data_IF_548577577499
#
_entry.id   IF_548577577499
#
_cell.length_a   1.000
_cell.length_b   1.000
_cell.length_c   1.000
_cell.angle_alpha   90.00
_cell.angle_beta   90.00
_cell.angle_gamma   90.00
#
_symmetry.space_group_name_H-M   'P 1'
#
loop_
_entity.id
_entity.type
_entity.pdbx_description
1 polymer ?
#
# COMPACT_ATOMS: atom_id res chain seq x y z
N UNK A 1 -4.33 14.01 -22.27
CA UNK A 1 -4.62 14.82 -20.71
C UNK A 1 -3.35 14.78 -20.15
N UNK A 2 -2.87 15.97 -19.58
CA UNK A 2 -1.27 16.17 -18.89
C UNK A 2 -1.91 16.10 -17.30
N UNK A 3 -1.39 14.72 -16.36
CA UNK A 3 -1.69 14.43 -15.18
C UNK A 3 -0.82 15.00 -14.36
N UNK A 4 -1.23 15.54 -13.53
CA UNK A 4 -1.21 16.51 -12.45
C UNK A 4 0.49 15.91 -11.63
N UNK A 5 1.51 16.07 -11.49
CA UNK A 5 2.94 15.61 -11.11
C UNK A 5 2.40 15.04 -9.57
N UNK A 6 1.58 15.91 -9.07
CA UNK A 6 0.96 15.42 -7.73
C UNK A 6 0.47 13.92 -8.00
N UNK A 7 -0.51 13.97 -8.61
CA UNK A 7 -1.60 12.52 -8.87
C UNK A 7 -0.03 11.20 -9.46
N UNK A 8 0.71 11.91 -10.12
CA UNK A 8 1.52 10.65 -10.70
C UNK A 8 2.79 10.56 -9.66
N UNK A 9 3.13 11.37 -8.21
CA UNK A 9 3.57 10.74 -7.60
C UNK A 9 2.73 10.01 -6.51
N UNK A 10 1.37 10.49 -6.43
CA UNK A 10 0.43 9.57 -5.52
C UNK A 10 0.76 7.77 -6.17
N UNK A 11 0.07 7.97 -7.51
CA UNK A 11 -0.03 6.79 -7.91
C UNK A 11 0.94 5.70 -7.71
N UNK A 12 2.66 6.35 -7.77
CA UNK A 12 3.51 5.71 -7.99
C UNK A 12 4.04 5.01 -6.62
N UNK A 13 3.60 5.96 -5.42
CA UNK A 13 3.47 5.72 -3.83
C UNK A 13 2.15 4.42 -3.72
N UNK A 14 1.54 4.78 -4.02
CA UNK A 14 0.15 3.67 -3.64
C UNK A 14 0.47 2.17 -4.29
N UNK A 15 1.10 2.44 -5.88
CA UNK A 15 1.80 1.29 -6.11
C UNK A 15 2.75 0.64 -5.13
N UNK A 16 3.50 0.92 -4.86
CA UNK A 16 4.54 0.68 -3.85
C UNK A 16 3.94 -0.02 -2.28
N UNK A 17 3.13 0.52 -1.85
CA UNK A 17 2.73 0.20 -0.82
C UNK A 17 1.61 -0.60 -1.31
N UNK A 18 0.75 -0.74 -2.03
CA UNK A 18 0.15 -2.20 -2.61
C UNK A 18 1.07 -3.38 -2.81
N UNK A 19 1.84 -3.24 -3.91
CA UNK A 19 3.12 -4.32 -3.72
C UNK A 19 3.34 -4.78 -2.67
N UNK A 20 3.72 -3.65 -1.64
CA UNK A 20 4.43 -4.60 -0.07
C UNK A 20 3.59 -5.07 0.62
N UNK A 21 1.72 -4.54 0.90
CA UNK A 21 1.21 -5.38 1.16
C UNK A 21 0.38 -6.48 0.97
N UNK A 22 0.72 -6.72 -0.44
CA UNK A 22 0.16 -7.68 -1.13
C UNK A 22 1.26 -8.71 -1.59
N UNK A 23 2.11 -8.82 -1.42
CA UNK A 23 3.65 -9.26 -1.75
C UNK A 23 3.62 -9.31 -3.39
N UNK A 24 2.25 -8.54 -4.01
CA UNK A 24 2.84 -8.69 -5.48
C UNK A 24 3.67 -7.87 -6.38
N UNK A 25 4.25 -7.90 -7.80
CA UNK A 25 4.83 -7.32 -8.55
C UNK A 25 4.06 -6.19 -8.51
N UNK A 26 4.85 -5.08 -8.41
CA UNK A 26 4.26 -3.37 -8.77
C UNK A 26 3.97 -3.25 -10.46
N UNK A 27 4.36 -4.38 -11.12
CA UNK A 27 3.87 -4.72 -12.61
C UNK A 27 2.64 -5.29 -12.76
N UNK A 28 2.29 -6.41 -11.90
CA UNK A 28 0.88 -6.89 -11.50
C UNK A 28 -0.24 -5.51 -11.03
N UNK A 29 0.11 -4.72 -10.26
CA UNK A 29 -0.54 -3.96 -9.76
C UNK A 29 -0.87 -2.92 -10.24
N UNK A 30 -0.05 -2.30 -11.34
CA UNK A 30 -0.26 -1.28 -12.32
C UNK A 30 -1.05 -1.82 -13.51
N UNK A 31 -1.40 -3.36 -13.74
CA UNK A 31 -2.44 -3.94 -14.57
C UNK A 31 -3.27 -4.11 -14.17
N UNK A 32 -4.00 -3.47 -12.92
CA UNK A 32 -5.25 -2.91 -12.36
C UNK A 32 -5.98 -1.79 -12.59
N UNK A 33 -5.02 -1.26 -13.71
CA UNK A 33 -5.17 0.29 -14.05
C UNK A 33 -5.20 1.84 -12.87
N UNK A 34 -5.60 3.01 -13.26
CA UNK A 34 -5.06 4.08 -12.78
C UNK A 34 -5.84 3.98 -11.02
N UNK A 35 -7.22 3.52 -11.27
CA UNK A 35 -7.97 3.81 -10.19
C UNK A 35 -7.97 1.97 -9.50
N UNK A 36 -7.17 1.17 -9.70
CA UNK A 36 -7.01 0.06 -9.26
C UNK A 36 -8.42 -1.44 -9.16
N UNK A 37 -8.99 -0.71 -10.29
CA UNK A 37 -10.87 -1.02 -10.34
C UNK A 37 -10.24 -2.78 -10.65
N UNK A 38 -9.58 -2.93 -11.63
CA UNK A 38 -8.91 -4.09 -12.00
C UNK A 38 -8.37 -5.29 -10.98
N UNK A 39 -8.31 -4.42 -9.74
CA UNK A 39 -8.19 -5.80 -8.83
C UNK A 39 -8.58 -7.04 -8.78
N UNK A 40 -8.12 -7.98 -8.44
CA UNK A 40 -8.94 -9.20 -7.86
C UNK A 40 -9.76 -8.85 -6.46
N UNK A 41 -10.87 -9.55 -6.18
CA UNK A 41 -11.28 -9.21 -4.97
C UNK A 41 -10.87 -9.56 -3.73
N UNK A 42 -9.92 -11.35 -3.68
CA UNK A 42 -9.44 -11.25 -2.69
C UNK A 42 -8.38 -10.39 -2.45
N UNK A 43 -7.72 -9.43 -2.87
CA UNK A 43 -6.92 -8.34 -2.49
C UNK A 43 -7.46 -7.55 -1.24
N UNK A 44 -8.89 -6.81 -0.99
CA UNK A 44 -9.09 -6.28 -0.27
C UNK A 44 -9.66 -7.50 1.00
N UNK A 45 -9.16 -8.21 0.90
CA UNK A 45 -9.24 -9.22 2.39
C UNK A 45 -7.62 -9.37 2.95
N UNK A 46 -6.72 -8.79 1.89
CA UNK A 46 -5.11 -9.20 1.83
C UNK A 46 -5.10 -7.57 2.92
N UNK A 47 -5.65 -6.74 2.13
CA UNK A 47 -5.15 -5.39 2.40
C UNK A 47 -5.83 -5.10 3.98
N UNK A 48 -7.15 -5.54 4.30
CA UNK A 48 -7.92 -5.55 5.58
C UNK A 48 -7.28 -6.35 6.82
N UNK A 49 -6.66 -7.27 6.65
CA UNK A 49 -5.56 -8.01 7.77
C UNK A 49 -4.36 -6.93 8.05
N UNK A 50 -3.98 -6.58 6.42
CA UNK A 50 -2.21 -6.19 6.64
C UNK A 50 -2.84 -4.39 7.39
N UNK A 51 -4.20 -3.99 6.97
CA UNK A 51 -4.47 -3.14 8.01
C UNK A 51 -4.83 -2.90 9.48
N UNK A 52 -5.37 -4.24 9.79
CA UNK A 52 -5.70 -5.09 10.79
C UNK A 52 -4.00 -5.15 12.05
N UNK A 53 -3.07 -5.33 11.12
CA UNK A 53 -1.64 -5.84 11.68
C UNK A 53 -0.82 -4.44 12.58
N UNK A 54 -1.16 -3.18 10.96
CA UNK A 54 -0.61 -2.34 11.31
C UNK A 54 -1.60 -1.54 12.73
N UNK A 55 -2.70 -1.35 12.73
CA UNK A 55 -3.16 -0.93 13.45
C UNK A 55 -2.67 -1.78 15.23
N UNK A 56 -2.41 -2.68 15.63
CA UNK A 56 -1.92 -3.77 16.46
C UNK A 56 -0.36 -2.98 16.95
N UNK A 57 0.01 -3.41 15.67
CA UNK A 57 1.95 -2.17 15.84
C UNK A 57 2.04 -1.29 16.19
N UNK A 58 0.99 -0.32 16.05
CA UNK A 58 0.89 1.08 16.88
C UNK A 58 0.43 0.98 18.23
N UNK A 59 -0.62 0.11 18.33
CA UNK A 59 -0.75 -0.30 19.96
C UNK A 59 0.19 -0.70 21.18
N UNK A 60 0.90 -1.51 20.22
CA UNK A 60 2.07 -2.41 21.08
C UNK A 60 3.52 -2.74 20.06
N UNK A 61 4.30 -1.29 20.08
CA UNK A 61 4.92 -1.09 19.14
C UNK A 61 5.96 -1.96 19.69
N UNK A 62 6.65 -2.44 18.84
CA UNK A 62 8.00 -3.41 19.10
C UNK A 62 8.60 -2.36 19.93
N UNK A 63 10.30 -2.87 21.30
CA UNK A 63 10.89 -2.38 21.67
C UNK A 63 11.69 -1.31 20.68
N UNK A 64 11.96 -1.41 19.56
CA UNK A 64 12.86 -0.58 18.59
C UNK A 64 11.81 -0.25 17.64
N UNK A 65 10.75 0.42 18.10
CA UNK A 65 10.01 1.07 16.55
C UNK A 65 9.94 2.54 17.58
N UNK A 66 10.87 3.23 18.53
CA UNK A 66 10.86 4.50 19.34
C UNK A 66 12.26 4.95 18.78
N UNK A 67 12.79 4.05 18.27
CA UNK A 67 14.72 4.92 17.77
C UNK A 67 14.80 5.41 16.74
N UNK A 68 13.54 5.76 15.86
CA UNK A 68 13.97 6.68 14.62
C UNK A 68 12.83 8.08 14.72
N UNK A 69 12.21 8.41 15.67
CA UNK A 69 11.73 9.82 16.00
C UNK A 69 12.57 10.63 16.70
N UNK A 70 13.87 10.69 16.18
CA UNK A 70 14.79 11.78 16.67
C UNK A 70 15.27 12.59 15.37
#
# INVERSE_FOLDING_TARGET
>A
MKGNPEERGFYTASVSALAEATGLSKRTIEGWGRDFAGRPDYVLNILAKENLLNQIRELNPPPNYLKDSQ
#
